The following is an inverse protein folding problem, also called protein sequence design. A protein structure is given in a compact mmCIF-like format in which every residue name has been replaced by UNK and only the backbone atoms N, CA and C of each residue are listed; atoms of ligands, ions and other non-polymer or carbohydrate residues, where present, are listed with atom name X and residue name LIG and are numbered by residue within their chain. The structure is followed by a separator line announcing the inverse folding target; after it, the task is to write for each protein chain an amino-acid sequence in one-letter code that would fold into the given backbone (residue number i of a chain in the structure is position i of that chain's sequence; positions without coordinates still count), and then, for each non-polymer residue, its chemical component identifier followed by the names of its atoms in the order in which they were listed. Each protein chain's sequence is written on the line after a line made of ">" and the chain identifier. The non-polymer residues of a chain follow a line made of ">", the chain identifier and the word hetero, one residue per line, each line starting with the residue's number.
data_IF_476977412744
#
_entry.id   IF_476977412744
#
_cell.length_a   1.000
_cell.length_b   1.000
_cell.length_c   1.000
_cell.angle_alpha   90.00
_cell.angle_beta   90.00
_cell.angle_gamma   90.00
#
_symmetry.space_group_name_H-M   'P 1'
#
loop_
_entity.id
_entity.type
_entity.pdbx_description
1 polymer ?
#
# COMPACT_ATOMS: atom_id res chain seq x y z
N UNK A 1 -11.68 13.08 2.19
CA UNK A 1 -12.09 11.91 3.12
C UNK A 1 -10.83 10.87 2.60
N UNK A 2 -10.03 10.55 4.47
CA UNK A 2 -8.91 9.81 3.57
C UNK A 2 -9.41 8.38 3.62
N UNK A 3 -9.27 7.18 2.68
CA UNK A 3 -9.58 6.24 3.05
C UNK A 3 -8.92 5.15 4.00
N UNK A 4 -10.19 4.21 5.06
CA UNK A 4 -9.69 4.09 6.12
C UNK A 4 -8.85 2.57 6.04
N UNK A 5 -7.27 2.21 6.09
CA UNK A 5 -6.38 1.29 5.25
C UNK A 5 -6.75 0.73 6.56
N UNK A 6 -6.25 -1.03 5.99
CA UNK A 6 -6.53 -1.85 7.38
C UNK A 6 -4.86 -1.87 7.75
N UNK A 7 -4.24 -2.73 8.53
CA UNK A 7 -2.62 -2.55 8.92
C UNK A 7 -1.84 -2.57 7.92
N UNK A 8 -2.39 -3.83 7.33
CA UNK A 8 -1.30 -4.44 6.05
C UNK A 8 -1.46 -3.34 4.65
N UNK A 9 -2.36 -3.10 4.39
CA UNK A 9 -2.38 -2.12 3.79
C UNK A 9 -1.91 -0.77 3.99
N UNK A 10 -1.58 -0.12 5.40
CA UNK A 10 -0.77 0.65 5.85
C UNK A 10 0.47 0.58 5.36
N UNK A 11 0.68 -0.93 5.95
CA UNK A 11 2.48 -0.89 5.76
C UNK A 11 3.08 -1.28 4.44
N UNK A 12 2.17 -2.04 3.35
CA UNK A 12 2.28 -2.12 2.35
C UNK A 12 2.40 -0.48 1.48
N UNK A 13 1.38 0.24 1.53
CA UNK A 13 1.36 1.95 0.85
C UNK A 13 2.73 2.45 1.35
N UNK A 14 3.26 2.41 2.98
CA UNK A 14 4.29 3.07 4.02
C UNK A 14 5.58 1.98 3.03
N UNK A 15 6.08 1.22 2.78
CA UNK A 15 6.56 0.64 2.17
C UNK A 15 7.04 1.19 0.74
N UNK A 16 5.80 1.10 -0.42
CA UNK A 16 5.85 1.56 -1.65
C UNK A 16 6.48 3.09 -1.12
N UNK A 17 5.46 4.01 -0.62
CA UNK A 17 6.69 5.80 -0.09
C UNK A 17 7.78 5.60 0.04
N UNK A 18 7.96 5.02 0.70
CA UNK A 18 9.54 4.45 1.28
C UNK A 18 10.67 3.87 0.02
N UNK A 19 10.37 3.50 -0.77
CA UNK A 19 11.01 2.60 -1.89
C UNK A 19 11.61 1.57 -1.69
N UNK A 20 10.82 1.18 -0.46
CA UNK A 20 11.27 -0.77 0.03
C UNK A 20 10.19 -1.59 -0.39
N UNK A 21 10.46 -2.87 -0.71
CA UNK A 21 10.25 -3.83 -1.18
C UNK A 21 8.33 -4.35 -0.42
N UNK A 22 7.67 -4.37 -1.71
CA UNK A 22 6.11 -3.67 -0.62
C UNK A 22 5.58 -4.67 0.19
N UNK A 23 6.45 -5.97 0.14
CA UNK A 23 6.00 -7.25 1.12
C UNK A 23 6.90 -7.37 2.67
N UNK A 24 8.05 -6.01 2.74
CA UNK A 24 8.32 -6.11 3.61
C UNK A 24 7.64 -5.92 4.97
N UNK A 25 7.84 -6.69 6.33
CA UNK A 25 6.92 -7.10 7.50
C UNK A 25 5.95 -6.79 7.11
N UNK A 26 5.26 -7.42 6.17
CA UNK A 26 4.01 -8.36 5.83
C UNK A 26 4.34 -9.76 6.53
N UNK A 27 3.26 -10.63 7.50
CA UNK A 27 3.62 -11.64 8.26
C UNK A 27 3.66 -13.10 7.44
N UNK A 28 4.67 -14.31 6.87
CA UNK A 28 5.04 -14.46 6.15
C UNK A 28 3.84 -15.72 5.80
N UNK A 29 2.50 -15.78 6.86
CA UNK A 29 1.43 -16.79 5.81
C UNK A 29 0.28 -15.71 5.42
N UNK A 30 0.62 -14.55 4.92
CA UNK A 30 -0.02 -14.13 3.83
C UNK A 30 0.17 -13.87 2.30
N UNK A 31 0.96 -14.78 2.37
CA UNK A 31 1.95 -14.40 0.67
C UNK A 31 1.47 -14.54 -0.39
N UNK A 32 0.43 -14.85 -0.85
CA UNK A 32 -0.11 -14.59 -2.50
C UNK A 32 -1.26 -13.81 -2.18
N UNK A 33 -2.56 -14.91 -1.87
CA UNK A 33 -3.83 -14.23 -2.05
C UNK A 33 -3.80 -12.85 -0.77
N UNK A 34 -3.61 -12.60 0.18
CA UNK A 34 -3.93 -11.58 0.51
C UNK A 34 -2.90 -10.37 0.46
N UNK A 35 -1.53 -10.24 -0.27
CA UNK A 35 -0.85 -10.02 -1.01
C UNK A 35 -1.09 -9.19 -2.21
N UNK A 36 -2.04 -10.15 -2.93
CA UNK A 36 -2.95 -9.50 -4.03
C UNK A 36 -4.23 -8.64 -3.60
N UNK A 37 -4.61 -9.44 -2.83
CA UNK A 37 -5.74 -8.31 -2.40
C UNK A 37 -5.74 -6.71 -2.02
N UNK A 38 -4.35 -6.71 -1.59
CA UNK A 38 -4.14 -5.31 -0.62
C UNK A 38 -3.39 -4.52 -1.92
N UNK A 39 -2.67 -5.02 -2.71
CA UNK A 39 -1.94 -4.71 -4.02
C UNK A 39 -3.56 -3.60 -4.72
N UNK A 40 -4.19 -4.83 -4.75
CA UNK A 40 -5.48 -4.31 -5.28
C UNK A 40 -6.47 -3.19 -4.87
N UNK A 41 -6.33 -3.41 -3.23
CA UNK A 41 -7.71 -2.83 -2.85
C UNK A 41 -6.67 -0.78 -2.61
N UNK A 42 -5.28 -1.18 -2.58
CA UNK A 42 -4.63 0.04 -2.62
C UNK A 42 -4.74 0.81 -4.48
N UNK A 43 -4.80 0.14 -5.25
CA UNK A 43 -4.76 0.60 -6.46
C UNK A 43 -6.16 1.10 -6.74
N UNK A 44 -7.72 0.54 -6.22
CA UNK A 44 -8.88 0.80 -5.98
C UNK A 44 -8.99 1.82 -5.36
N UNK A 45 -8.18 2.25 -4.03
CA UNK A 45 -8.07 3.30 -3.28
C UNK A 45 -7.67 4.76 -4.22
N UNK A 46 -6.87 4.48 -5.15
CA UNK A 46 -6.23 5.61 -5.75
C UNK A 46 -4.99 6.04 -5.15
N UNK A 47 -4.50 4.91 -4.47
CA UNK A 47 -3.12 5.13 -3.29
C UNK A 47 -1.89 4.70 -3.98
N UNK A 48 -1.84 3.88 -5.02
CA UNK A 48 -0.69 3.14 -5.47
C UNK A 48 -1.59 3.01 -7.15
N UNK A 49 -0.41 3.04 -8.43
CA UNK A 49 -0.14 2.77 -9.85
C UNK A 49 0.55 2.44 -10.29
N UNK A 50 0.22 2.00 -11.90
CA UNK A 50 1.14 1.19 -12.73
C UNK A 50 1.40 -0.27 -12.20
N UNK A 51 2.06 -0.85 -13.21
CA UNK A 51 2.62 -2.65 -12.59
C UNK A 51 3.38 -2.29 -11.58
N UNK A 52 4.56 -1.55 -11.75
CA UNK A 52 5.84 -1.52 -10.33
C UNK A 52 5.24 -0.65 -9.01
N UNK A 53 3.67 -0.28 -8.76
CA UNK A 53 3.11 -0.41 -7.63
C UNK A 53 3.58 1.08 -6.75
N UNK A 54 3.82 1.98 -7.79
CA UNK A 54 4.64 3.25 -7.35
C UNK A 54 3.03 4.12 -6.55
N UNK A 55 3.32 4.60 -5.56
CA UNK A 55 3.06 5.91 -4.89
C UNK A 55 2.33 6.46 -5.93
N UNK A 56 0.72 7.04 -5.49
CA UNK A 56 0.54 8.04 -6.06
C UNK A 56 0.74 9.39 -5.72
N UNK A 57 0.10 10.67 -5.85
CA UNK A 57 -0.08 11.93 -5.09
C UNK A 57 -0.98 11.85 -3.69
N UNK A 58 -1.80 11.01 -4.00
CA UNK A 58 -2.84 10.58 -2.96
C UNK A 58 -1.75 9.62 -1.84
N UNK A 59 -1.26 8.55 -1.95
CA UNK A 59 -0.60 7.90 -1.51
C UNK A 59 0.44 8.37 -1.06
N UNK A 60 1.03 9.49 -1.47
CA UNK A 60 1.79 10.38 -0.43
C UNK A 60 1.90 11.08 0.34
N UNK A 61 0.51 11.70 0.41
CA UNK A 61 -0.50 12.67 1.25
C UNK A 61 -0.64 11.83 2.60
N UNK A 62 -1.29 10.45 1.89
CA UNK A 62 -1.55 9.90 3.15
C UNK A 62 -0.81 10.15 4.39
N UNK A 63 0.61 9.77 4.87
CA UNK A 63 2.12 9.92 5.91
C UNK A 63 1.80 11.57 6.40
N UNK A 64 1.64 12.61 5.35
CA UNK A 64 1.91 14.00 5.32
C UNK A 64 0.75 14.93 6.51
N UNK A 65 -0.26 14.27 6.36
CA UNK A 65 -1.01 15.05 7.00
C UNK A 65 -1.01 14.74 8.73
N UNK A 66 0.35 15.04 9.19
CA UNK A 66 0.20 14.92 10.55
C UNK A 66 -0.60 16.07 11.25
#
# INVERSE_FOLDING_TARGET
>A
MKPKLSPAQRTMLHNAVSGRPLLLGLTRNSFSHRTHSTVQALHRAGMLQGTDHQPTAAGLAYFKTN
#
